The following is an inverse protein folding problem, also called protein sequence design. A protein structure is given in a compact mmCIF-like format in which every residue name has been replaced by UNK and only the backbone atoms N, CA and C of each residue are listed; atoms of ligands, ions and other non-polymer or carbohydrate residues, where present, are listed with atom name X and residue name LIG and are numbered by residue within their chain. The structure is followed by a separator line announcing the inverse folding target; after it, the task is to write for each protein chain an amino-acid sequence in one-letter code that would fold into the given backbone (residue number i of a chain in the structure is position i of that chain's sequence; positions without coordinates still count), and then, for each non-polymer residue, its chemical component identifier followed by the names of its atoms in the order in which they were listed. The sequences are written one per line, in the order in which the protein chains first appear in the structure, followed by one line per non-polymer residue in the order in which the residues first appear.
data_IF_543340546886
#
_entry.id   IF_543340546886
#
_cell.length_a   1.000
_cell.length_b   1.000
_cell.length_c   1.000
_cell.angle_alpha   90.00
_cell.angle_beta   90.00
_cell.angle_gamma   90.00
#
_symmetry.space_group_name_H-M   'P 1'
#
loop_
_entity.id
_entity.type
_entity.pdbx_description
1 polymer ?
#
# COMPACT_ATOMS: atom_id res chain seq x y z
N UNK A 1 6.81 -127.08 -12.97
CA UNK A 1 6.87 -126.15 -11.81
C UNK A 1 7.40 -124.66 -11.77
N UNK A 2 7.00 -123.95 -12.16
CA UNK A 2 6.05 -123.65 -10.90
C UNK A 2 6.25 -123.37 -9.36
N UNK A 3 6.70 -122.48 -8.55
CA UNK A 3 6.05 -121.05 -8.91
C UNK A 3 7.39 -120.56 -9.04
N UNK A 4 7.45 -118.78 -8.33
CA UNK A 4 6.53 -117.92 -8.02
C UNK A 4 7.25 -116.72 -8.55
N UNK A 5 5.97 -115.35 -8.31
CA UNK A 5 6.32 -114.01 -8.71
C UNK A 5 7.13 -113.34 -6.90
N UNK A 6 7.29 -112.36 -7.40
CA UNK A 6 7.24 -111.42 -6.04
C UNK A 6 7.53 -109.92 -7.54
N UNK A 7 6.23 -109.32 -7.22
CA UNK A 7 5.80 -108.04 -7.68
C UNK A 7 5.96 -106.63 -7.03
N UNK A 8 5.74 -105.11 -7.16
CA UNK A 8 5.06 -104.20 -5.93
C UNK A 8 6.43 -104.27 -4.98
N UNK A 9 6.88 -102.70 -5.36
CA UNK A 9 6.81 -101.57 -5.74
C UNK A 9 7.32 -100.60 -6.55
N UNK A 10 6.77 -99.71 -7.48
CA UNK A 10 5.35 -98.99 -7.67
C UNK A 10 5.91 -97.22 -6.38
N UNK A 11 6.00 -96.28 -6.69
CA UNK A 11 5.52 -95.05 -6.65
C UNK A 11 6.80 -94.24 -6.13
N UNK A 12 7.35 -93.10 -5.93
CA UNK A 12 7.56 -91.84 -5.16
C UNK A 12 8.13 -92.00 -3.57
N UNK A 13 9.45 -91.51 -3.97
CA UNK A 13 9.83 -90.88 -2.28
C UNK A 13 10.47 -89.29 -2.10
N UNK A 14 9.56 -88.60 -3.35
CA UNK A 14 9.96 -87.07 -3.79
C UNK A 14 9.43 -86.28 -2.46
N UNK A 15 9.22 -86.62 -1.35
CA UNK A 15 8.70 -86.44 -0.09
C UNK A 15 9.12 -85.61 0.61
N UNK A 16 10.85 -85.57 0.94
CA UNK A 16 11.79 -84.68 1.72
C UNK A 16 12.28 -83.46 0.76
N UNK A 17 11.92 -83.52 -0.42
CA UNK A 17 12.35 -82.60 -1.32
C UNK A 17 11.53 -81.23 -1.34
N UNK A 18 9.86 -81.65 -1.20
CA UNK A 18 8.78 -81.07 -1.76
C UNK A 18 8.50 -80.19 -0.34
N UNK A 19 9.34 -80.53 0.89
CA UNK A 19 8.92 -79.65 2.08
C UNK A 19 9.73 -79.04 2.37
N UNK A 20 10.85 -79.51 1.52
CA UNK A 20 12.20 -78.31 1.73
C UNK A 20 11.97 -77.39 1.14
N UNK A 21 11.37 -77.45 -0.25
CA UNK A 21 10.49 -76.38 -0.70
C UNK A 21 9.53 -75.53 -0.57
N UNK A 22 8.62 -76.20 0.01
CA UNK A 22 7.70 -75.57 0.93
C UNK A 22 8.36 -74.01 1.79
N UNK A 23 9.01 -75.15 3.01
CA UNK A 23 9.93 -73.52 3.85
C UNK A 23 10.77 -72.48 2.98
N UNK A 24 11.28 -73.52 2.15
CA UNK A 24 12.39 -72.23 1.54
C UNK A 24 11.00 -71.20 0.81
N UNK A 25 9.90 -71.69 -0.21
CA UNK A 25 8.99 -70.92 -0.58
C UNK A 25 8.17 -69.50 0.08
N UNK A 26 7.98 -70.31 1.39
CA UNK A 26 7.45 -69.46 2.40
C UNK A 26 8.06 -68.20 3.41
N UNK A 27 9.71 -68.83 3.66
CA UNK A 27 10.58 -67.95 4.21
C UNK A 27 10.76 -66.67 3.12
N UNK A 28 11.28 -67.32 1.23
CA UNK A 28 11.14 -66.24 0.37
C UNK A 28 9.82 -65.15 0.26
N UNK A 29 8.60 -65.57 0.31
CA UNK A 29 7.33 -64.92 1.04
C UNK A 29 7.46 -64.38 2.19
N UNK A 30 7.96 -64.82 3.07
CA UNK A 30 7.73 -63.84 3.98
C UNK A 30 9.20 -62.86 4.11
N UNK A 31 10.28 -62.80 3.34
CA UNK A 31 11.29 -62.20 3.65
C UNK A 31 10.87 -61.29 2.68
N UNK A 32 10.16 -61.11 1.25
CA UNK A 32 9.74 -60.41 0.51
C UNK A 32 8.63 -59.49 1.32
N UNK A 33 7.55 -60.09 1.84
CA UNK A 33 6.47 -59.80 2.54
C UNK A 33 7.16 -58.36 3.35
N UNK A 34 8.32 -58.80 4.10
CA UNK A 34 8.92 -57.70 5.01
C UNK A 34 9.90 -56.94 4.47
N UNK A 35 10.61 -57.27 3.19
CA UNK A 35 11.24 -55.85 2.80
C UNK A 35 9.84 -55.23 2.00
N UNK A 36 8.65 -55.63 2.08
CA UNK A 36 7.67 -55.03 1.23
C UNK A 36 7.06 -53.88 2.00
N UNK A 37 6.81 -54.65 3.68
CA UNK A 37 6.54 -53.50 4.82
C UNK A 37 7.46 -52.53 4.88
N UNK A 38 8.90 -52.79 4.78
CA UNK A 38 10.05 -51.89 4.82
C UNK A 38 9.70 -50.53 3.93
N UNK A 39 9.63 -51.01 2.63
CA UNK A 39 9.38 -49.89 1.87
C UNK A 39 8.09 -49.41 2.25
N UNK A 40 6.98 -49.32 2.48
CA UNK A 40 5.74 -49.36 3.05
C UNK A 40 6.50 -47.78 3.79
N UNK A 41 6.86 -48.49 5.10
CA UNK A 41 7.06 -48.00 6.21
C UNK A 41 7.70 -46.62 5.68
N UNK A 42 9.01 -46.92 4.95
CA UNK A 42 9.87 -45.47 4.34
C UNK A 42 8.34 -44.71 3.11
N UNK A 43 8.16 -44.81 2.98
CA UNK A 43 7.26 -44.09 1.61
C UNK A 43 6.21 -43.40 2.59
N UNK A 44 5.61 -44.04 3.73
CA UNK A 44 4.57 -43.59 4.73
C UNK A 44 5.74 -42.46 5.56
N UNK A 45 6.86 -42.80 5.91
CA UNK A 45 7.89 -41.55 6.72
C UNK A 45 7.92 -40.63 5.91
N UNK A 46 8.31 -40.73 4.42
CA UNK A 46 8.18 -39.37 3.73
C UNK A 46 7.39 -38.66 3.12
N UNK A 47 6.07 -39.32 3.12
CA UNK A 47 4.45 -38.93 2.88
C UNK A 47 4.12 -38.36 3.93
N UNK A 48 4.40 -38.66 5.61
CA UNK A 48 4.21 -37.26 6.56
C UNK A 48 5.55 -36.26 6.47
N UNK A 49 6.51 -36.58 6.04
CA UNK A 49 7.29 -35.37 5.74
C UNK A 49 7.02 -34.37 4.81
N UNK A 50 6.51 -34.99 4.02
CA UNK A 50 5.99 -34.11 3.07
C UNK A 50 4.50 -33.22 3.23
N UNK A 51 3.58 -33.87 4.11
CA UNK A 51 2.26 -33.72 4.32
C UNK A 51 3.17 -32.56 6.09
N UNK A 52 3.72 -32.66 6.40
CA UNK A 52 4.24 -32.15 7.47
C UNK A 52 4.74 -29.91 6.65
N UNK A 53 5.62 -30.64 5.91
CA UNK A 53 5.89 -29.25 4.79
C UNK A 53 4.94 -28.51 4.41
N UNK A 54 3.96 -29.49 3.73
CA UNK A 54 2.84 -28.38 2.98
C UNK A 54 2.05 -27.90 3.56
N UNK A 55 1.79 -28.27 5.05
CA UNK A 55 1.68 -27.34 6.57
C UNK A 55 2.49 -26.39 6.89
N UNK A 56 3.58 -26.35 6.90
CA UNK A 56 4.14 -25.26 7.26
C UNK A 56 4.16 -23.69 6.33
N UNK A 57 4.40 -24.22 4.67
CA UNK A 57 4.07 -23.31 3.51
C UNK A 57 2.70 -22.64 3.27
N UNK A 58 1.63 -23.31 4.14
CA UNK A 58 0.54 -23.14 3.48
C UNK A 58 0.01 -22.38 4.94
N UNK A 59 0.74 -22.74 6.47
CA UNK A 59 0.84 -21.23 7.23
C UNK A 59 1.86 -19.87 6.88
N UNK A 60 3.19 -20.35 6.13
CA UNK A 60 3.42 -18.96 5.27
C UNK A 60 3.01 -18.55 4.41
N UNK A 61 2.22 -19.17 3.79
CA UNK A 61 1.64 -18.41 2.60
C UNK A 61 0.71 -17.09 3.01
N UNK A 62 -0.48 -18.16 4.14
CA UNK A 62 -1.33 -17.49 4.94
C UNK A 62 -0.89 -16.10 5.56
N UNK A 63 0.58 -16.18 6.15
CA UNK A 63 1.58 -15.04 6.79
C UNK A 63 1.37 -13.88 6.08
N UNK A 64 1.94 -14.17 4.42
CA UNK A 64 2.44 -13.27 3.22
C UNK A 64 1.15 -12.85 2.97
N UNK A 65 -0.16 -13.54 2.72
CA UNK A 65 -1.24 -12.56 2.35
C UNK A 65 -1.74 -12.04 3.36
N UNK A 66 -1.70 -12.15 4.32
CA UNK A 66 -1.90 -10.98 5.85
C UNK A 66 -1.19 -10.13 5.47
N UNK A 67 0.02 -10.34 5.28
CA UNK A 67 0.91 -9.52 5.50
C UNK A 67 0.88 -7.96 4.20
N UNK A 68 0.83 -8.86 2.84
CA UNK A 68 0.43 -8.36 1.35
C UNK A 68 -0.96 -7.39 2.04
N UNK A 69 -1.83 -7.73 2.62
CA UNK A 69 -3.08 -7.10 2.84
C UNK A 69 -3.10 -6.08 3.88
N UNK A 70 -2.29 -5.94 4.36
CA UNK A 70 -2.48 -4.98 5.58
C UNK A 70 -1.16 -4.02 4.66
N UNK A 71 -0.07 -3.87 3.84
CA UNK A 71 0.40 -3.26 3.33
C UNK A 71 -0.44 -2.75 1.97
N UNK A 72 -1.27 -3.12 1.77
CA UNK A 72 -2.57 -2.63 0.91
C UNK A 72 -3.12 -1.75 1.43
N UNK A 73 -3.77 -2.28 2.65
CA UNK A 73 -4.87 -1.29 3.51
C UNK A 73 -3.97 0.01 3.89
N UNK A 74 -2.55 0.15 3.98
CA UNK A 74 -1.42 0.93 4.77
C UNK A 74 -1.08 1.94 3.14
N UNK A 75 -0.89 1.59 1.60
CA UNK A 75 -0.90 2.14 0.89
C UNK A 75 -2.01 2.76 0.61
N UNK A 76 -3.00 2.24 0.50
CA UNK A 76 -4.12 3.10 0.15
C UNK A 76 -4.32 4.10 1.28
N UNK A 77 -4.46 4.18 2.38
CA UNK A 77 -4.14 5.18 3.32
C UNK A 77 -3.05 6.13 3.44
N UNK A 78 -1.92 5.73 2.81
CA UNK A 78 -1.03 7.24 2.32
C UNK A 78 -1.30 7.47 0.91
N UNK A 79 -2.10 7.19 0.13
CA UNK A 79 -2.66 7.55 -0.96
C UNK A 79 -3.71 8.80 -0.41
N UNK A 80 -4.19 8.45 0.37
CA UNK A 80 -5.50 9.07 0.34
C UNK A 80 -4.97 10.46 1.62
N UNK A 81 -4.13 10.16 2.09
CA UNK A 81 -3.10 11.58 3.03
C UNK A 81 -2.40 12.13 2.04
N UNK A 82 -1.79 11.73 1.22
CA UNK A 82 -0.88 12.45 -0.14
C UNK A 82 -2.04 13.37 -1.04
N UNK A 83 -2.70 12.39 -1.51
CA UNK A 83 -3.63 13.28 -2.16
C UNK A 83 -5.00 14.37 -1.35
N UNK A 84 -5.12 14.23 0.23
CA UNK A 84 -5.55 15.40 0.86
C UNK A 84 -4.66 16.67 0.88
N UNK A 85 -2.91 16.35 1.36
CA UNK A 85 -2.22 17.21 1.64
C UNK A 85 -1.42 18.41 0.03
N UNK A 86 -1.93 17.22 -0.97
CA UNK A 86 -1.98 17.79 -2.34
C UNK A 86 -3.10 18.66 -2.73
N UNK A 87 -4.36 18.74 -2.07
CA UNK A 87 -5.40 19.16 -2.36
C UNK A 87 -5.42 20.54 -1.42
N UNK A 88 -5.16 20.10 -0.03
CA UNK A 88 -4.65 21.26 0.75
C UNK A 88 -3.59 22.47 0.57
N UNK A 89 -2.81 21.98 -0.22
CA UNK A 89 -1.56 22.65 -0.72
C UNK A 89 -1.74 23.90 -1.79
N UNK A 90 -2.71 23.71 -2.83
CA UNK A 90 -3.11 24.93 -3.31
C UNK A 90 -4.35 26.09 -3.19
N UNK A 91 -5.04 25.33 -1.89
CA UNK A 91 -5.72 25.53 -1.09
C UNK A 91 -5.54 26.76 -0.53
N UNK A 92 -4.54 26.77 0.27
CA UNK A 92 -3.24 27.63 1.01
C UNK A 92 -2.44 28.43 0.36
N UNK A 93 -2.16 27.98 -1.09
CA UNK A 93 -1.33 28.99 -1.76
C UNK A 93 -2.15 29.89 -2.33
N UNK A 94 -3.47 29.64 -2.65
CA UNK A 94 -5.02 30.82 -3.15
C UNK A 94 -4.93 31.68 -1.96
N UNK A 95 -5.22 30.91 -0.91
CA UNK A 95 -5.36 32.02 0.81
C UNK A 95 -4.30 32.84 0.74
N UNK A 96 -3.08 31.82 0.58
CA UNK A 96 -1.41 33.47 1.07
C UNK A 96 -1.36 34.05 -0.30
N UNK A 97 -2.08 33.48 -0.97
CA UNK A 97 -2.21 34.86 -2.32
C UNK A 97 -2.81 35.91 -2.27
N UNK A 98 -3.93 35.67 -1.76
CA UNK A 98 -4.82 36.72 -1.50
C UNK A 98 -4.71 37.40 -0.26
N UNK A 99 -4.27 37.24 0.92
CA UNK A 99 -3.77 37.66 2.01
C UNK A 99 -2.39 38.67 1.58
N UNK A 100 -1.59 38.24 0.39
CA UNK A 100 -0.54 38.72 0.47
C UNK A 100 -0.73 40.19 -0.55
N UNK A 101 -1.61 39.96 -1.66
CA UNK A 101 -2.51 40.91 -2.21
C UNK A 101 -3.36 41.71 -1.20
N UNK A 102 -4.06 41.38 -0.64
CA UNK A 102 -4.82 42.64 0.28
C UNK A 102 -3.55 43.43 1.44
N UNK A 103 -2.66 43.01 1.45
CA UNK A 103 -1.41 43.53 2.25
C UNK A 103 -0.55 44.55 1.04
N UNK A 104 -0.40 44.32 0.17
CA UNK A 104 -0.02 45.12 -1.02
C UNK A 104 -1.23 46.22 -1.30
N UNK A 105 -2.41 46.00 -1.68
CA UNK A 105 -3.78 47.12 -2.19
C UNK A 105 -3.22 47.65 0.05
N UNK A 106 -3.51 47.21 0.88
CA UNK A 106 -3.38 48.17 2.16
C UNK A 106 -2.70 49.12 1.71
N UNK A 107 -0.87 48.91 1.75
CA UNK A 107 0.16 49.23 2.11
C UNK A 107 0.53 50.41 0.93
N UNK A 108 -0.45 50.21 -0.53
CA UNK A 108 -0.20 51.28 -1.23
C UNK A 108 -1.17 52.36 -1.14
N UNK A 109 -2.62 51.77 -0.60
CA UNK A 109 -3.23 52.89 -0.10
C UNK A 109 -2.91 54.03 1.24
N UNK A 110 -2.34 53.22 2.16
CA UNK A 110 -1.10 53.99 2.95
C UNK A 110 -0.26 54.89 2.65
N UNK A 111 0.75 54.43 1.51
CA UNK A 111 1.62 55.49 0.70
C UNK A 111 0.85 56.19 -0.21
N UNK A 112 -0.19 56.07 -0.45
CA UNK A 112 -0.11 57.34 -1.50
C UNK A 112 -1.40 59.08 -0.57
N UNK A 113 -1.77 58.20 0.47
CA UNK A 113 -2.61 58.64 1.10
C UNK A 113 -1.45 59.92 2.23
N UNK A 114 0.02 59.22 2.65
CA UNK A 114 0.60 59.95 3.03
C UNK A 114 1.00 60.92 1.85
N UNK A 115 1.35 60.41 1.30
CA UNK A 115 1.84 61.41 -0.31
C UNK A 115 1.10 62.49 -0.66
N UNK A 116 -0.28 62.46 -0.42
CA UNK A 116 -1.47 63.40 -0.59
C UNK A 116 -1.42 64.00 0.22
N UNK A 117 -1.66 63.94 1.42
CA UNK A 117 -1.04 64.26 2.97
C UNK A 117 -0.05 65.74 2.32
N UNK A 118 1.13 64.77 2.55
CA UNK A 118 2.42 65.87 2.77
C UNK A 118 2.10 66.80 1.66
N UNK A 119 2.10 66.53 0.29
CA UNK A 119 1.63 67.62 -0.91
C UNK A 119 0.49 68.76 -0.33
N UNK A 120 -0.66 68.44 0.26
CA UNK A 120 -1.41 69.54 0.86
C UNK A 120 -0.95 70.64 1.48
N UNK A 121 0.10 69.85 2.61
CA UNK A 121 0.56 70.27 3.79
C UNK A 121 -0.48 70.03 5.07
N UNK A 122 -1.67 69.36 5.00
CA UNK A 122 -2.52 68.99 6.01
C UNK A 122 -2.64 68.02 7.32
N UNK A 123 -3.28 68.40 8.63
CA UNK A 123 -2.58 67.58 9.73
C UNK A 123 -3.39 66.24 9.29
N UNK A 124 -2.90 65.08 9.65
CA UNK A 124 -3.74 63.66 10.15
C UNK A 124 -4.60 63.42 10.61
N UNK A 125 -5.83 63.75 10.56
CA UNK A 125 -6.74 63.47 11.61
C UNK A 125 -7.05 62.26 11.54
N UNK A 126 -6.39 60.94 12.24
CA UNK A 126 -7.27 59.31 12.42
C UNK A 126 -8.28 58.92 11.71
N UNK A 127 -9.54 60.13 12.30
CA UNK A 127 -11.00 59.69 11.88
C UNK A 127 -11.11 59.95 10.16
N UNK A 128 -10.69 60.76 9.89
CA UNK A 128 -10.98 61.13 8.31
C UNK A 128 -10.41 59.95 7.70
N UNK A 129 -8.66 60.05 8.19
CA UNK A 129 -7.73 58.77 7.45
C UNK A 129 -8.04 57.70 7.21
N UNK A 130 -8.58 57.52 8.13
CA UNK A 130 -9.12 56.00 8.43
C UNK A 130 -10.32 55.51 7.53
N UNK A 131 -10.92 56.70 6.87
CA UNK A 131 -12.60 56.22 6.49
C UNK A 131 -11.64 56.58 4.55
N UNK A 132 -11.17 57.99 4.43
CA UNK A 132 -10.15 58.06 3.00
C UNK A 132 -9.70 56.40 2.71
N UNK A 133 -8.60 55.84 3.41
CA UNK A 133 -8.71 54.55 3.35
C UNK A 133 -9.12 53.74 2.85
N UNK A 134 -10.15 53.18 3.21
CA UNK A 134 -11.57 52.67 3.31
C UNK A 134 -11.61 52.75 1.49
N UNK A 135 -11.96 53.71 1.29
CA UNK A 135 -12.61 54.37 0.01
C UNK A 135 -11.26 53.76 -0.82
N UNK A 136 -10.24 54.55 -0.97
CA UNK A 136 -9.05 54.29 -1.66
C UNK A 136 -8.93 52.87 -1.91
N UNK A 137 -9.41 51.74 -0.70
CA UNK A 137 -8.90 50.54 -1.09
C UNK A 137 -10.15 49.83 -1.85
N UNK A 138 -11.48 50.39 -1.76
CA UNK A 138 -12.22 49.61 -2.22
C UNK A 138 -12.27 50.21 -3.54
N UNK A 139 -11.52 51.24 -4.15
CA UNK A 139 -11.66 51.84 -5.26
C UNK A 139 -10.48 51.05 -6.37
N UNK A 140 -9.17 50.69 -5.31
CA UNK A 140 -8.23 49.66 -5.83
C UNK A 140 -8.56 48.28 -6.33
N UNK A 141 -9.44 47.92 -5.47
CA UNK A 141 -10.59 46.79 -5.99
C UNK A 141 -11.44 46.72 -7.03
N UNK A 142 -11.78 48.04 -7.04
CA UNK A 142 -12.73 48.12 -8.16
C UNK A 142 -11.77 48.44 -9.93
N UNK A 143 -10.59 48.67 -9.57
CA UNK A 143 -9.51 49.64 -10.58
C UNK A 143 -9.09 47.51 -10.86
N UNK A 144 -9.08 46.70 -10.11
CA UNK A 144 -8.47 45.34 -9.79
C UNK A 144 -9.32 44.47 -10.87
N UNK A 145 -10.37 44.89 -11.20
CA UNK A 145 -11.23 43.99 -11.75
C UNK A 145 -11.58 44.72 -13.04
N UNK A 146 -11.02 45.94 -13.34
CA UNK A 146 -10.76 46.20 -14.51
C UNK A 146 -9.57 45.58 -15.07
N UNK A 147 -8.26 45.08 -14.62
CA UNK A 147 -7.15 44.65 -15.18
C UNK A 147 -6.35 46.41 -14.85
N UNK A 148 -6.13 46.82 -14.34
CA UNK A 148 -5.66 47.84 -13.87
C UNK A 148 -4.19 47.53 -12.59
N UNK A 149 -3.03 47.88 -12.68
CA UNK A 149 -2.21 47.16 -12.03
C UNK A 149 -1.97 48.64 -10.52
N UNK A 150 -2.01 48.37 -9.55
CA UNK A 150 -2.19 48.93 -8.65
C UNK A 150 -0.95 49.66 -8.32
N UNK A 151 0.82 49.31 -8.80
CA UNK A 151 1.66 50.06 -9.10
C UNK A 151 1.47 51.45 -9.50
N UNK A 152 0.39 51.23 -10.63
CA UNK A 152 0.23 52.41 -11.43
C UNK A 152 -0.33 53.95 -11.03
N UNK A 153 -1.39 53.45 -10.12
CA UNK A 153 -2.21 54.55 -9.21
C UNK A 153 -1.66 55.28 -8.81
N UNK A 154 -1.47 56.68 -9.22
CA UNK A 154 -0.98 58.23 -8.80
C UNK A 154 -1.66 58.65 -7.73
N UNK A 155 -1.45 59.41 -6.88
CA UNK A 155 -1.50 60.57 -6.10
C UNK A 155 -2.83 61.13 -6.59
N UNK A 156 -2.69 61.89 -7.92
CA UNK A 156 -3.86 62.58 -8.37
C UNK A 156 -4.84 61.66 -8.77
N UNK A 157 -4.31 60.52 -9.13
CA UNK A 157 -5.53 59.14 -9.89
C UNK A 157 -6.78 58.82 -8.21
N UNK A 158 -5.77 59.35 -6.94
CA UNK A 158 -6.56 58.88 -5.66
C UNK A 158 -7.47 61.07 -5.28
N UNK A 159 -7.16 61.21 -5.84
CA UNK A 159 -6.95 63.21 -5.16
C UNK A 159 -8.97 63.28 -5.06
N UNK A 160 -9.40 62.74 -6.02
CA UNK A 160 -11.20 62.73 -6.23
C UNK A 160 -11.77 62.09 -5.38
N UNK A 161 -11.26 61.37 -4.64
CA UNK A 161 -11.99 60.28 -3.14
C UNK A 161 -12.11 60.63 -2.33
N UNK A 162 -10.72 61.63 -1.73
CA UNK A 162 -10.05 62.76 -0.44
C UNK A 162 -10.81 63.67 -0.60
N UNK A 163 -11.85 64.43 -1.37
CA UNK A 163 -12.76 65.70 -1.68
C UNK A 163 -13.91 65.46 -0.78
#
# INVERSE_FOLDING_TARGET
MKTLRKVVSSWSSDSGSAESGFWKSTMAIASSALEGTGRMQQAVSQSLKLQQKIRTMREELHKAEAERDIYRDLHARTLEELQHAMDTSPAEWKRLRAETEALQIRRRAYKLLVEHYARIGAPIDQAIFSAQRRRVQQHFQLQRRKGLPITQVSVDDIAFLLR
#
